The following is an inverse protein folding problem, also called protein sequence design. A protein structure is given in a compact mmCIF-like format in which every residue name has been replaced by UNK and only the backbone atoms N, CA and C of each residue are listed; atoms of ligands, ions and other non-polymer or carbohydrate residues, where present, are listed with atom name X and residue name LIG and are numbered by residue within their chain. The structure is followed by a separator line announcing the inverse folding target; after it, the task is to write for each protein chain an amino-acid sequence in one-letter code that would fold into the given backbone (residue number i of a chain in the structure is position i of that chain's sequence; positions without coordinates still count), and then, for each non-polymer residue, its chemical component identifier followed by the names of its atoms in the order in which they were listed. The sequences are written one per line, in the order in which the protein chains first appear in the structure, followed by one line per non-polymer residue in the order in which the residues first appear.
data_IF_200539017919
#
_entry.id   IF_200539017919
#
_cell.length_a   1.000
_cell.length_b   1.000
_cell.length_c   1.000
_cell.angle_alpha   90.00
_cell.angle_beta   90.00
_cell.angle_gamma   90.00
#
_symmetry.space_group_name_H-M   'P 1'
#
loop_
_entity.id
_entity.type
_entity.pdbx_description
1 polymer ?
#
# COMPACT_ATOMS: atom_id res chain seq x y z
N UNK A 1 -34.65 62.74 -23.80
CA UNK A 1 -34.78 63.43 -22.54
C UNK A 1 -35.28 62.43 -21.24
N UNK A 2 -34.80 62.46 -20.75
CA UNK A 2 -34.27 62.99 -19.25
C UNK A 2 -33.23 61.83 -18.76
N UNK A 3 -31.53 62.28 -18.60
CA UNK A 3 -30.78 61.45 -17.91
C UNK A 3 -30.95 61.66 -16.92
N UNK A 4 -30.83 60.72 -16.00
CA UNK A 4 -29.84 61.06 -14.55
C UNK A 4 -28.88 59.77 -14.48
N UNK A 5 -27.69 60.41 -13.95
CA UNK A 5 -26.38 59.55 -13.49
C UNK A 5 -26.34 59.27 -12.25
N UNK A 6 -25.75 57.92 -11.77
CA UNK A 6 -25.32 58.00 -10.36
C UNK A 6 -24.19 56.98 -10.21
N UNK A 7 -23.11 57.05 -9.82
CA UNK A 7 -21.76 56.11 -10.42
C UNK A 7 -21.79 55.16 -8.92
N UNK A 8 -21.92 54.00 -8.52
CA UNK A 8 -20.59 53.25 -7.98
C UNK A 8 -20.52 51.59 -7.73
N UNK A 9 -19.84 51.38 -8.39
CA UNK A 9 -18.90 50.16 -7.90
C UNK A 9 -19.49 48.55 -8.34
N UNK A 10 -17.94 48.29 -9.10
CA UNK A 10 -17.89 46.76 -9.54
C UNK A 10 -17.81 46.03 -8.71
N UNK A 11 -19.33 44.85 -8.36
CA UNK A 11 -18.65 43.99 -7.54
C UNK A 11 -19.26 42.57 -8.04
N UNK A 12 -17.74 42.25 -8.28
CA UNK A 12 -17.83 40.68 -9.07
C UNK A 12 -18.79 39.91 -7.63
N UNK A 13 -19.70 39.62 -8.50
CA UNK A 13 -20.67 38.14 -7.53
C UNK A 13 -19.71 37.36 -7.42
N UNK A 14 -18.77 36.87 -6.57
CA UNK A 14 -18.54 35.37 -6.50
C UNK A 14 -19.78 34.42 -6.23
N UNK A 15 -19.97 33.61 -6.72
CA UNK A 15 -20.77 32.79 -6.46
C UNK A 15 -20.53 31.66 -5.53
N UNK A 16 -19.90 31.50 -4.60
CA UNK A 16 -19.36 30.20 -3.92
C UNK A 16 -20.43 29.63 -3.84
N UNK A 17 -20.78 28.53 -4.08
CA UNK A 17 -21.50 27.17 -4.22
C UNK A 17 -19.90 26.48 -3.45
N UNK A 18 -20.22 26.61 -2.35
CA UNK A 18 -19.86 25.62 -1.19
C UNK A 18 -20.32 24.29 -1.21
N UNK A 19 -19.49 23.45 -2.21
CA UNK A 19 -19.84 21.88 -2.41
C UNK A 19 -19.39 21.41 -1.22
N UNK A 20 -20.38 21.25 -0.28
CA UNK A 20 -20.66 20.49 1.07
C UNK A 20 -20.00 19.21 1.22
N UNK A 21 -18.86 18.93 1.33
CA UNK A 21 -18.21 17.30 1.29
C UNK A 21 -18.67 17.30 2.72
N UNK A 22 -19.43 16.26 3.27
CA UNK A 22 -20.07 16.08 4.31
C UNK A 22 -18.37 14.99 4.83
N UNK A 23 -17.92 15.67 6.00
CA UNK A 23 -17.10 15.18 6.98
C UNK A 23 -17.05 14.54 7.75
N UNK A 24 -16.63 12.87 7.99
CA UNK A 24 -16.93 12.15 8.55
C UNK A 24 -16.17 11.87 9.95
N UNK A 25 -16.51 11.92 11.29
CA UNK A 25 -16.03 12.17 12.41
C UNK A 25 -16.32 10.98 13.15
N UNK A 26 -15.22 10.47 13.62
CA UNK A 26 -15.17 9.14 14.55
C UNK A 26 -15.55 9.81 15.99
N UNK A 27 -16.61 9.06 16.76
CA UNK A 27 -17.11 9.71 18.20
C UNK A 27 -17.60 8.43 18.76
N UNK A 28 -17.38 8.48 19.94
CA UNK A 28 -18.00 7.46 20.94
C UNK A 28 -19.25 8.31 21.36
N UNK A 29 -20.54 7.42 21.32
CA UNK A 29 -22.37 7.49 21.80
C UNK A 29 -21.75 7.19 23.61
N UNK A 30 -22.84 7.61 24.04
CA UNK A 30 -23.05 7.60 25.67
C UNK A 30 -23.15 5.92 26.05
N UNK A 31 -23.15 5.10 25.41
CA UNK A 31 -23.19 3.80 25.42
C UNK A 31 -21.52 3.19 25.31
N UNK A 32 -20.74 3.88 24.94
CA UNK A 32 -19.66 3.67 24.25
C UNK A 32 -18.95 2.98 23.43
N UNK A 33 -20.21 3.30 22.04
CA UNK A 33 -20.00 2.76 20.87
C UNK A 33 -19.15 3.24 20.22
N UNK A 34 -18.74 2.96 19.39
CA UNK A 34 -17.49 3.70 18.20
C UNK A 34 -18.94 4.01 17.07
N UNK A 35 -18.86 5.68 17.05
CA UNK A 35 -20.02 5.88 16.08
C UNK A 35 -19.48 6.61 14.70
N UNK A 36 -19.72 6.84 13.56
CA UNK A 36 -19.05 7.55 12.53
C UNK A 36 -20.67 8.74 12.25
N UNK A 37 -20.35 9.76 12.41
CA UNK A 37 -21.40 10.90 12.12
C UNK A 37 -20.87 11.95 11.18
N UNK A 38 -21.80 12.88 10.62
CA UNK A 38 -21.65 14.39 10.16
C UNK A 38 -21.28 15.29 10.84
N UNK A 39 -21.91 15.36 12.38
CA UNK A 39 -21.57 16.26 13.40
C UNK A 39 -20.22 16.91 13.75
N UNK A 40 -19.37 17.31 13.88
CA UNK A 40 -18.65 17.89 14.44
C UNK A 40 -18.82 18.12 15.80
N UNK A 41 -17.61 17.09 16.53
CA UNK A 41 -17.55 17.29 18.29
C UNK A 41 -17.15 18.62 18.93
N UNK A 42 -17.94 19.08 19.94
CA UNK A 42 -17.61 19.68 20.75
C UNK A 42 -15.97 20.00 21.42
N UNK A 43 -15.32 20.38 21.69
CA UNK A 43 -14.04 20.18 22.16
C UNK A 43 -14.21 20.37 23.33
N UNK A 44 -13.73 20.22 24.87
CA UNK A 44 -13.70 20.45 26.14
C UNK A 44 -11.88 20.29 26.18
N UNK A 45 -11.06 20.66 26.72
CA UNK A 45 -9.64 20.21 26.66
C UNK A 45 -9.16 20.83 27.88
N UNK A 46 -8.04 19.39 28.72
CA UNK A 46 -7.31 20.09 29.43
C UNK A 46 -6.13 18.73 29.46
N UNK A 47 -4.88 20.15 29.55
CA UNK A 47 -3.70 19.01 29.63
C UNK A 47 -3.26 18.56 30.40
N UNK A 48 -2.15 17.87 30.07
CA UNK A 48 -0.94 17.44 31.50
C UNK A 48 0.30 17.38 31.11
N UNK A 49 0.94 17.56 31.63
CA UNK A 49 2.81 17.99 31.49
C UNK A 49 3.21 16.85 31.51
N UNK A 50 4.90 16.28 30.85
CA UNK A 50 5.39 15.16 30.96
C UNK A 50 6.71 15.32 31.68
N UNK A 51 7.38 14.68 32.37
CA UNK A 51 8.42 14.75 33.50
C UNK A 51 9.40 13.65 33.07
N UNK A 52 10.72 14.17 32.97
CA UNK A 52 12.08 13.75 32.15
C UNK A 52 12.43 12.39 33.12
N UNK A 53 13.19 11.53 32.39
CA UNK A 53 14.28 10.67 32.66
C UNK A 53 15.63 10.85 33.40
N UNK A 54 15.83 9.55 34.03
CA UNK A 54 17.47 9.59 34.44
C UNK A 54 18.31 8.43 34.03
N UNK A 55 19.47 8.76 33.54
CA UNK A 55 20.36 8.12 32.90
C UNK A 55 21.38 7.28 34.05
N UNK A 56 21.84 6.05 33.45
CA UNK A 56 22.99 5.64 34.24
C UNK A 56 23.77 4.82 33.21
N UNK A 57 25.11 4.97 33.84
CA UNK A 57 26.05 4.48 33.17
C UNK A 57 26.98 3.03 33.60
N UNK A 58 27.92 2.61 33.20
CA UNK A 58 29.21 1.73 33.41
C UNK A 58 29.21 0.66 32.34
N UNK A 59 30.28 1.06 31.81
CA UNK A 59 31.94 0.77 31.68
C UNK A 59 32.30 -0.92 31.33
N UNK A 60 33.53 -0.64 30.45
CA UNK A 60 34.31 -1.40 29.73
C UNK A 60 35.61 -2.28 30.64
N UNK A 61 35.53 -3.28 29.74
CA UNK A 61 37.27 -4.65 30.09
C UNK A 61 36.99 -5.91 29.39
N UNK A 62 37.15 -6.31 28.06
CA UNK A 62 38.48 -6.75 27.68
C UNK A 62 38.86 -8.31 28.43
N UNK A 63 39.33 -8.94 27.34
CA UNK A 63 40.29 -10.04 26.22
C UNK A 63 40.34 -11.73 26.52
N UNK A 64 40.35 -12.25 25.21
CA UNK A 64 40.57 -13.44 24.63
C UNK A 64 40.76 -15.02 25.54
N UNK A 65 39.94 -15.89 25.10
CA UNK A 65 41.14 -16.78 24.42
C UNK A 65 40.66 -18.14 23.36
N UNK A 66 40.51 -18.18 22.43
CA UNK A 66 41.32 -19.36 21.54
C UNK A 66 39.74 -21.09 21.73
N UNK A 67 39.45 -21.20 20.21
CA UNK A 67 39.55 -22.23 19.41
C UNK A 67 40.00 -23.73 19.94
N UNK A 68 38.45 -24.32 19.96
CA UNK A 68 38.74 -26.27 18.51
C UNK A 68 37.34 -26.68 18.60
N UNK A 69 37.97 -26.95 17.26
CA UNK A 69 36.68 -28.05 16.62
C UNK A 69 35.81 -29.12 17.14
N UNK A 70 34.70 -29.08 16.55
CA UNK A 70 33.63 -30.18 15.94
C UNK A 70 32.54 -29.99 15.29
N UNK A 71 31.99 -30.44 14.36
CA UNK A 71 30.97 -31.22 13.85
C UNK A 71 29.48 -31.12 14.17
N UNK A 72 28.86 -31.06 13.31
CA UNK A 72 27.03 -31.78 13.49
C UNK A 72 26.33 -30.95 14.34
N UNK A 73 24.97 -30.36 14.18
CA UNK A 73 23.58 -31.10 13.91
C UNK A 73 22.99 -29.45 13.42
N UNK A 74 22.20 -29.65 12.39
CA UNK A 74 21.15 -28.67 11.99
C UNK A 74 20.09 -29.20 12.62
N UNK A 75 19.63 -28.10 13.91
CA UNK A 75 18.48 -28.24 14.85
C UNK A 75 17.67 -27.09 14.59
N UNK A 76 16.81 -26.58 14.34
CA UNK A 76 15.71 -25.87 14.62
C UNK A 76 15.62 -24.21 15.04
N UNK A 77 15.80 -23.35 13.88
CA UNK A 77 15.30 -22.03 13.78
C UNK A 77 14.08 -22.21 14.43
N UNK A 78 13.47 -22.28 15.55
CA UNK A 78 12.57 -21.20 15.62
C UNK A 78 12.95 -19.59 15.70
N UNK A 79 12.47 -19.07 14.94
CA UNK A 79 13.35 -17.63 14.87
C UNK A 79 11.92 -17.31 15.45
N UNK A 80 12.26 -16.57 16.73
CA UNK A 80 11.39 -16.23 17.97
C UNK A 80 12.16 -14.88 18.07
N UNK A 81 11.32 -13.62 17.14
CA UNK A 81 11.91 -12.25 17.76
C UNK A 81 10.33 -11.31 17.31
N UNK A 82 9.53 -11.24 18.18
CA UNK A 82 9.27 -10.73 19.59
C UNK A 82 9.18 -9.57 19.09
N UNK A 83 8.43 -9.30 18.45
CA UNK A 83 7.97 -7.69 18.74
C UNK A 83 6.34 -8.18 18.38
N UNK A 84 5.83 -8.56 19.17
CA UNK A 84 4.19 -9.20 19.03
C UNK A 84 3.45 -7.78 18.37
N UNK A 85 2.53 -8.26 17.45
CA UNK A 85 1.50 -7.82 17.00
C UNK A 85 -0.14 -7.40 18.02
N UNK A 86 0.02 -8.20 18.74
CA UNK A 86 -0.95 -8.44 19.65
C UNK A 86 -0.53 -7.66 20.60
N UNK A 87 0.85 -7.55 20.52
CA UNK A 87 0.78 -6.68 22.01
C UNK A 87 0.91 -4.92 22.16
N UNK A 88 1.19 -4.74 20.36
CA UNK A 88 0.81 -4.05 20.38
C UNK A 88 -0.88 -3.15 20.57
N UNK A 89 -1.83 -4.16 19.81
CA UNK A 89 -3.14 -3.88 19.67
C UNK A 89 -3.46 -4.00 21.52
N UNK A 90 -2.76 -4.84 22.38
CA UNK A 90 -3.27 -4.48 23.39
C UNK A 90 -3.23 -3.36 24.20
N UNK A 91 -2.31 -2.35 23.58
CA UNK A 91 -1.96 -1.51 24.07
C UNK A 91 -2.31 -0.34 23.75
N UNK A 92 -3.31 -0.69 22.81
CA UNK A 92 -3.81 0.69 21.80
C UNK A 92 -5.29 1.22 22.74
N UNK A 93 -5.92 2.32 22.55
CA UNK A 93 -7.03 2.83 23.03
C UNK A 93 -7.80 3.32 22.07
N UNK A 94 -9.27 3.04 21.94
CA UNK A 94 -9.05 1.66 21.92
C UNK A 94 -8.68 0.49 22.17
N UNK A 95 -8.71 -0.81 22.60
CA UNK A 95 -8.05 -1.69 22.75
C UNK A 95 -8.93 -2.73 21.20
N UNK A 96 -7.66 -2.52 20.10
CA UNK A 96 -8.13 -3.34 19.16
C UNK A 96 -8.28 -4.79 19.41
N UNK A 97 -9.44 -5.05 19.26
CA UNK A 97 -9.66 -6.85 19.58
C UNK A 97 -9.71 -7.88 18.41
N UNK A 98 -10.13 -9.05 17.91
CA UNK A 98 -10.37 -9.62 16.85
C UNK A 98 -11.31 -9.30 16.27
N UNK A 99 -12.48 -8.86 16.76
CA UNK A 99 -13.59 -8.29 15.68
C UNK A 99 -13.54 -7.27 15.14
N UNK A 100 -12.25 -6.52 15.16
CA UNK A 100 -11.83 -5.22 14.46
C UNK A 100 -10.80 -5.55 13.87
N UNK A 101 -10.35 -6.64 14.00
CA UNK A 101 -8.89 -7.17 12.52
C UNK A 101 -9.16 -7.21 11.60
N UNK A 102 -8.53 -6.42 10.76
CA UNK A 102 -9.01 -5.90 9.22
C UNK A 102 -7.31 -6.26 8.43
N UNK A 103 -7.51 -6.77 7.25
CA UNK A 103 -6.88 -6.76 6.18
C UNK A 103 -6.80 -6.29 4.85
N UNK A 104 -5.70 -5.21 4.92
CA UNK A 104 -5.84 -4.11 4.08
C UNK A 104 -4.35 -3.94 3.11
N UNK A 105 -4.44 -4.43 1.39
CA UNK A 105 -3.17 -4.24 1.06
C UNK A 105 -2.32 -5.28 1.43
N UNK A 106 -3.11 -6.83 1.51
CA UNK A 106 -1.97 -7.63 1.68
C UNK A 106 -0.79 -7.99 0.83
N UNK A 107 0.08 -8.07 0.85
CA UNK A 107 1.52 -8.32 0.32
C UNK A 107 1.05 -9.98 -1.04
N UNK A 108 1.83 -10.35 -1.54
CA UNK A 108 1.93 -11.71 -1.83
C UNK A 108 2.12 -12.67 -0.70
N UNK A 109 1.84 -13.98 -1.05
CA UNK A 109 1.57 -14.92 0.51
C UNK A 109 2.93 -15.33 0.34
N UNK A 110 4.37 -15.07 1.41
CA UNK A 110 4.99 -15.74 1.28
C UNK A 110 5.25 -17.11 2.30
N UNK A 111 5.72 -18.33 1.79
CA UNK A 111 5.23 -19.66 2.32
C UNK A 111 6.97 -20.04 2.76
N UNK A 112 6.66 -20.71 4.17
CA UNK A 112 7.56 -21.57 5.15
C UNK A 112 7.38 -22.75 5.60
N UNK A 113 8.51 -23.40 6.29
CA UNK A 113 8.49 -24.45 6.70
C UNK A 113 7.30 -24.73 7.42
N UNK A 114 7.17 -23.33 8.50
CA UNK A 114 6.39 -23.74 9.68
C UNK A 114 4.83 -22.98 9.42
N UNK A 115 4.30 -22.33 8.30
CA UNK A 115 3.44 -21.30 7.09
C UNK A 115 3.68 -20.66 6.41
N UNK A 116 2.35 -19.82 6.63
CA UNK A 116 2.43 -18.59 5.67
C UNK A 116 2.47 -17.30 6.48
N UNK A 117 2.71 -16.45 5.83
CA UNK A 117 3.13 -15.06 6.14
C UNK A 117 2.55 -13.92 4.81
N UNK A 118 2.09 -12.95 5.40
CA UNK A 118 1.59 -11.55 4.85
C UNK A 118 2.06 -10.31 5.48
N UNK A 119 2.77 -9.15 4.82
CA UNK A 119 2.37 -8.07 5.47
C UNK A 119 1.16 -7.45 4.62
N UNK A 120 0.59 -5.96 5.65
CA UNK A 120 -0.40 -5.78 5.48
C UNK A 120 -0.13 -4.35 5.25
N UNK A 121 -1.16 -3.50 5.09
CA UNK A 121 -1.25 -1.63 5.92
C UNK A 121 -1.27 -1.76 6.77
N UNK A 122 -0.12 -0.61 7.89
CA UNK A 122 -0.23 -1.22 8.86
C UNK A 122 -0.97 0.81 8.81
N UNK A 123 -1.40 0.91 10.65
CA UNK A 123 -2.25 2.09 11.02
C UNK A 123 -1.56 3.37 11.32
N UNK A 124 -2.18 4.19 10.94
CA UNK A 124 -1.48 5.39 11.82
C UNK A 124 -1.07 5.31 13.59
N UNK A 125 0.16 5.86 13.59
CA UNK A 125 1.02 5.89 14.81
C UNK A 125 0.21 6.60 16.15
N UNK A 126 -0.89 6.43 16.08
CA UNK A 126 -2.03 7.05 17.38
C UNK A 126 -2.63 6.22 18.10
N UNK A 127 -3.09 6.55 19.33
CA UNK A 127 -3.53 5.90 19.93
C UNK A 127 -3.24 4.69 20.65
N UNK A 128 -1.50 5.37 20.46
CA UNK A 128 -0.58 3.90 21.18
C UNK A 128 -0.23 2.85 20.44
N UNK A 129 -1.24 2.62 19.30
CA UNK A 129 -0.44 1.85 18.00
C UNK A 129 1.47 2.53 17.65
N UNK A 130 2.29 1.62 17.74
CA UNK A 130 3.27 1.69 17.23
C UNK A 130 3.97 0.79 16.64
N UNK A 131 3.93 0.51 15.30
CA UNK A 131 4.27 -0.11 14.29
C UNK A 131 4.39 0.35 12.75
N UNK A 132 5.67 0.30 12.15
CA UNK A 132 5.61 0.29 10.77
C UNK A 132 4.87 -0.31 10.06
N UNK A 133 5.44 -1.96 9.59
CA UNK A 133 4.86 -2.80 8.92
C UNK A 133 4.70 -3.80 9.40
N UNK A 134 3.40 -4.25 9.48
CA UNK A 134 2.70 -5.75 10.36
C UNK A 134 2.56 -6.62 9.48
N UNK A 135 2.93 -7.69 10.08
CA UNK A 135 2.88 -8.95 9.78
C UNK A 135 1.26 -9.92 10.56
N UNK A 136 0.82 -10.59 9.38
CA UNK A 136 -0.19 -11.69 9.54
C UNK A 136 0.53 -13.18 9.13
N UNK A 137 -0.01 -13.99 10.25
CA UNK A 137 0.39 -15.62 9.89
C UNK A 137 -0.44 -16.64 10.01
N UNK A 138 -0.70 -17.76 9.41
CA UNK A 138 -1.63 -19.06 9.88
C UNK A 138 -0.57 -20.13 9.58
N UNK A 139 -0.61 -21.38 9.94
CA UNK A 139 -0.27 -22.33 9.89
C UNK A 139 -0.36 -23.42 8.56
N UNK A 140 -1.39 -23.26 7.99
CA UNK A 140 -2.05 -23.79 6.57
C UNK A 140 -2.84 -23.01 5.93
N UNK A 141 -2.97 -23.45 4.34
CA UNK A 141 -4.28 -22.44 3.81
C UNK A 141 -5.55 -22.39 4.24
N UNK A 142 -5.81 -23.06 4.92
CA UNK A 142 -7.41 -23.42 5.99
C UNK A 142 -7.33 -23.08 7.32
N UNK A 143 -6.39 -22.56 7.99
CA UNK A 143 -6.60 -21.61 8.87
C UNK A 143 -7.02 -19.82 8.62
N UNK A 144 -7.46 -19.54 9.58
CA UNK A 144 -7.54 -17.82 9.39
C UNK A 144 -5.78 -17.24 9.88
N UNK A 145 -5.82 -16.08 9.01
CA UNK A 145 -4.77 -15.34 9.51
C UNK A 145 -4.72 -14.86 10.92
N UNK A 146 -3.62 -14.49 11.58
CA UNK A 146 -3.76 -13.87 13.08
C UNK A 146 -2.38 -12.89 12.72
N UNK A 147 -2.69 -11.82 13.26
CA UNK A 147 -1.79 -10.89 13.84
C UNK A 147 -0.25 -11.53 14.32
N UNK A 148 0.68 -11.20 13.96
CA UNK A 148 1.77 -12.21 13.80
C UNK A 148 3.07 -10.72 14.22
N UNK A 149 3.79 -10.48 13.71
CA UNK A 149 5.07 -9.61 14.26
C UNK A 149 4.61 -7.98 13.29
N UNK A 150 5.22 -7.10 14.06
CA UNK A 150 5.74 -5.37 13.21
C UNK A 150 7.08 -5.96 13.50
N UNK A 151 7.42 -5.85 11.91
CA UNK A 151 9.11 -5.87 11.21
C UNK A 151 9.88 -4.83 11.85
N UNK A 152 9.01 -3.34 12.17
CA UNK A 152 10.09 -2.64 12.57
C UNK A 152 8.99 -1.35 13.31
N UNK A 153 9.27 -0.33 14.50
CA UNK A 153 8.89 0.04 15.12
C UNK A 153 9.17 1.59 14.86
N UNK A 154 10.10 2.12 14.61
CA UNK A 154 10.17 3.42 14.33
C UNK A 154 10.35 4.35 12.32
N UNK A 155 10.51 5.48 12.88
CA UNK A 155 9.72 5.87 11.26
C UNK A 155 11.23 6.25 10.77
N UNK A 156 12.06 5.70 9.82
CA UNK A 156 12.70 6.07 9.37
C UNK A 156 12.92 7.45 9.09
N UNK A 157 13.87 8.56 9.64
CA UNK A 157 14.12 9.63 9.25
C UNK A 157 13.83 10.57 8.32
N UNK A 158 14.19 9.70 6.85
CA UNK A 158 13.88 9.93 5.71
C UNK A 158 11.92 10.65 5.87
N UNK A 159 11.34 10.13 6.58
CA UNK A 159 10.07 10.23 6.25
C UNK A 159 9.61 11.82 6.58
N UNK A 160 9.96 12.11 7.84
CA UNK A 160 10.10 13.97 8.55
C UNK A 160 10.33 14.80 7.53
N UNK A 161 11.32 14.35 6.35
CA UNK A 161 11.71 15.56 5.44
C UNK A 161 11.53 14.98 4.21
N UNK A 162 10.39 13.91 4.05
CA UNK A 162 10.15 13.61 2.23
C UNK A 162 8.71 13.81 2.80
N UNK A 163 8.12 13.59 3.17
CA UNK A 163 6.62 13.47 3.67
C UNK A 163 6.29 13.79 5.10
N UNK A 164 5.94 14.90 5.57
CA UNK A 164 6.36 16.08 6.66
C UNK A 164 4.83 15.83 7.34
N UNK A 165 3.88 15.48 6.87
CA UNK A 165 2.55 15.42 7.55
C UNK A 165 2.02 13.65 7.72
N UNK A 166 3.17 12.61 7.29
CA UNK A 166 2.43 11.35 7.50
C UNK A 166 2.32 10.70 9.04
N UNK A 167 1.40 10.53 9.25
CA UNK A 167 0.75 10.31 10.35
C UNK A 167 1.56 8.66 11.21
N UNK A 168 2.09 8.08 10.71
CA UNK A 168 2.89 6.93 10.46
C UNK A 168 2.50 5.82 10.41
N UNK A 169 0.93 5.80 9.29
CA UNK A 169 0.71 4.50 8.29
C UNK A 169 2.05 4.12 7.31
N UNK A 170 2.09 2.66 7.46
CA UNK A 170 3.30 2.12 5.88
C UNK A 170 2.15 1.41 5.39
N UNK A 171 1.85 1.90 3.87
CA UNK A 171 1.08 1.37 3.00
C UNK A 171 1.12 0.62 1.66
N UNK A 172 0.57 -0.64 1.92
CA UNK A 172 1.07 -1.62 0.24
C UNK A 172 2.10 -2.08 0.77
N UNK A 173 2.41 -3.17 1.35
CA UNK A 173 3.71 -3.45 1.67
C UNK A 173 4.31 -4.88 0.49
N UNK A 174 5.05 -4.91 0.04
CA UNK A 174 5.19 -6.30 -0.71
C UNK A 174 6.70 -6.79 -0.77
N UNK A 175 6.30 -8.53 -0.80
CA UNK A 175 7.68 -8.98 -0.33
C UNK A 175 8.38 -9.22 -1.54
N UNK A 176 9.55 -8.67 -1.54
CA UNK A 176 10.80 -9.25 -2.84
C UNK A 176 10.97 -10.68 -2.10
N UNK A 177 11.29 -11.17 -1.57
CA UNK A 177 11.77 -12.23 -0.92
C UNK A 177 11.56 -12.32 0.71
N UNK A 178 12.50 -13.44 1.11
CA UNK A 178 12.15 -13.51 2.70
C UNK A 178 13.06 -12.23 3.78
N UNK A 179 13.84 -11.49 2.63
CA UNK A 179 14.88 -10.83 3.18
C UNK A 179 14.74 -9.00 2.46
N UNK A 180 13.68 -9.23 1.96
CA UNK A 180 13.44 -8.09 1.31
C UNK A 180 12.23 -7.85 1.30
N UNK A 181 11.22 -6.31 1.30
CA UNK A 181 10.00 -6.11 0.98
C UNK A 181 9.98 -4.64 0.78
N UNK A 182 9.25 -4.10 0.08
CA UNK A 182 8.93 -2.66 -0.55
C UNK A 182 7.67 -2.34 0.50
N UNK A 183 7.84 -0.53 0.39
CA UNK A 183 6.78 -0.51 1.33
C UNK A 183 6.30 1.13 0.65
N UNK A 184 5.24 1.87 1.17
CA UNK A 184 4.72 3.02 0.58
C UNK A 184 4.52 3.90 2.19
N UNK A 185 4.75 5.26 1.86
CA UNK A 185 4.24 6.04 2.95
C UNK A 185 3.67 7.41 2.31
N UNK A 186 2.45 7.93 2.31
CA UNK A 186 1.90 8.96 2.16
C UNK A 186 1.61 10.14 3.02
N UNK A 187 1.54 11.15 2.79
CA UNK A 187 1.11 12.27 3.37
C UNK A 187 -0.52 12.03 3.72
N UNK A 188 -1.16 12.55 5.42
CA UNK A 188 -2.24 12.29 5.32
C UNK A 188 -3.47 12.34 4.50
N UNK A 189 -4.41 12.01 4.02
CA UNK A 189 -5.36 11.92 3.05
C UNK A 189 -5.87 13.01 3.20
N UNK A 190 -6.21 13.79 3.96
CA UNK A 190 -6.60 15.24 4.05
C UNK A 190 -5.82 16.34 3.55
N UNK A 191 -4.30 16.10 3.50
CA UNK A 191 -3.54 17.06 2.90
C UNK A 191 -3.06 17.56 1.74
N UNK A 192 -3.51 16.05 0.34
CA UNK A 192 -3.23 16.25 -0.45
C UNK A 192 -1.39 16.38 -0.70
N UNK A 193 -0.79 15.79 -0.81
CA UNK A 193 0.57 15.48 -0.34
C UNK A 193 1.61 14.65 -1.13
N UNK A 194 3.22 15.07 -0.70
CA UNK A 194 4.16 14.12 -0.98
C UNK A 194 3.99 12.48 -0.30
N UNK A 195 3.99 11.63 -1.41
CA UNK A 195 4.06 10.19 -1.25
C UNK A 195 5.43 9.48 -1.87
N UNK A 196 6.00 8.39 -1.32
CA UNK A 196 7.05 8.19 -1.28
C UNK A 196 7.28 6.24 -1.35
N UNK A 197 7.72 5.49 -2.25
CA UNK A 197 7.70 3.98 -2.29
C UNK A 197 9.08 3.99 -1.54
N UNK A 198 9.76 2.88 -0.81
CA UNK A 198 10.95 2.63 0.19
C UNK A 198 11.29 1.08 0.10
N UNK A 199 12.18 0.63 0.65
CA UNK A 199 12.44 -0.32 0.87
C UNK A 199 13.13 -1.07 2.04
N UNK A 200 12.92 -1.84 2.80
CA UNK A 200 12.83 -2.82 3.91
C UNK A 200 13.90 -3.79 3.67
N UNK A 201 14.93 -4.30 4.38
CA UNK A 201 16.01 -4.97 4.36
C UNK A 201 15.90 -5.85 5.83
N UNK A 202 15.76 -7.03 5.50
CA UNK A 202 16.38 -8.00 7.31
C UNK A 202 17.72 -8.59 7.32
N UNK A 203 18.08 -8.12 8.25
CA UNK A 203 19.53 -8.44 9.04
C UNK A 203 19.54 -9.47 9.34
N UNK A 204 20.61 -10.44 9.79
CA UNK A 204 20.79 -11.30 11.12
C UNK A 204 21.50 -11.25 11.64
N UNK A 205 21.38 -10.40 13.26
CA UNK A 205 22.22 -10.29 14.17
C UNK A 205 22.13 -11.19 15.53
N UNK A 206 22.76 -11.78 15.69
CA UNK A 206 23.29 -13.01 16.85
C UNK A 206 21.76 -14.25 16.76
N UNK A 207 21.62 -14.74 15.79
CA UNK A 207 21.00 -15.63 15.36
C UNK A 207 19.38 -14.80 15.36
N UNK A 208 19.04 -13.47 15.17
CA UNK A 208 17.55 -12.98 15.11
C UNK A 208 17.65 -12.10 13.44
N UNK A 209 16.25 -12.13 12.73
CA UNK A 209 16.12 -11.56 11.85
C UNK A 209 15.58 -9.86 12.91
N UNK A 210 16.06 -8.91 11.90
CA UNK A 210 16.06 -7.35 11.96
C UNK A 210 15.52 -6.40 11.12
N UNK A 211 14.11 -6.12 11.15
CA UNK A 211 14.23 -5.50 9.39
C UNK A 211 14.73 -4.10 9.90
N UNK A 212 15.15 -3.01 8.85
CA UNK A 212 15.41 -1.65 8.80
C UNK A 212 15.17 -1.66 7.54
N UNK A 213 14.93 -0.08 7.41
CA UNK A 213 15.02 0.76 6.76
C UNK A 213 16.24 0.99 5.69
N UNK A 214 15.66 0.72 4.16
CA UNK A 214 17.53 0.58 3.35
C UNK A 214 17.87 2.49 3.16
N UNK A 215 17.60 3.15 3.79
CA UNK A 215 17.96 4.62 4.32
C UNK A 215 17.33 6.13 3.65
N UNK A 216 17.09 5.39 1.81
CA UNK A 216 16.10 6.52 1.66
C UNK A 216 15.18 6.11 0.50
N UNK A 217 14.35 6.44 0.50
CA UNK A 217 12.83 6.06 -0.48
C UNK A 217 13.74 6.09 -2.13
N UNK A 218 12.86 5.16 -2.88
CA UNK A 218 13.30 4.72 -4.11
C UNK A 218 12.74 5.66 -4.65
N UNK A 219 11.20 6.12 -5.00
CA UNK A 219 11.01 7.24 -5.43
C UNK A 219 9.94 7.76 -4.69
N UNK A 220 9.66 9.37 -4.97
CA UNK A 220 8.82 9.88 -4.41
C UNK A 220 8.09 11.11 -5.18
N UNK A 221 6.78 11.03 -5.17
CA UNK A 221 6.02 12.38 -5.69
C UNK A 221 6.04 13.43 -4.80
N UNK A 222 5.65 14.58 -5.43
CA UNK A 222 5.75 16.15 -4.30
C UNK A 222 4.29 16.74 -4.11
N UNK A 223 3.47 15.73 -4.26
CA UNK A 223 2.06 16.24 -4.18
C UNK A 223 1.49 17.15 -4.64
N UNK A 224 2.07 17.68 -5.89
CA UNK A 224 1.93 18.54 -6.73
C UNK A 224 1.64 18.43 -8.40
N UNK A 225 -0.04 18.37 -8.68
CA UNK A 225 -0.31 18.10 -9.99
C UNK A 225 0.26 17.70 -11.01
N UNK A 226 0.36 16.85 -11.70
CA UNK A 226 1.37 16.75 -12.66
C UNK A 226 0.30 16.85 -14.16
N UNK A 227 1.44 17.51 -14.49
CA UNK A 227 0.70 18.36 -16.01
C UNK A 227 0.68 17.18 -17.01
N UNK A 228 -0.59 16.92 -17.51
CA UNK A 228 -0.38 16.14 -19.40
C UNK A 228 -1.04 16.80 -20.12
N UNK A 229 -0.87 16.38 -20.90
CA UNK A 229 -1.47 16.68 -22.42
C UNK A 229 -3.11 17.32 -22.26
N UNK A 230 -4.12 16.53 -21.36
CA UNK A 230 -5.77 16.94 -21.34
C UNK A 230 -5.95 17.31 -20.10
N UNK A 231 -5.11 18.02 -19.11
CA UNK A 231 -5.30 18.18 -17.72
C UNK A 231 -4.18 18.11 -16.74
N UNK A 232 -4.12 18.61 -15.25
CA UNK A 232 -3.32 18.05 -14.34
C UNK A 232 -4.25 16.83 -13.83
N UNK A 233 -3.20 16.13 -13.09
CA UNK A 233 -3.26 15.13 -12.34
C UNK A 233 -2.89 14.72 -11.04
N UNK A 234 -3.34 14.06 -10.15
CA UNK A 234 -2.61 13.56 -8.83
C UNK A 234 -1.67 12.36 -9.73
N UNK A 235 -0.70 12.20 -8.98
CA UNK A 235 0.33 11.08 -9.08
C UNK A 235 0.77 10.86 -8.05
N UNK A 236 0.85 9.44 -7.55
CA UNK A 236 1.20 8.94 -6.55
C UNK A 236 2.34 8.32 -6.28
N UNK A 237 3.59 8.04 -5.60
CA UNK A 237 4.81 6.82 -5.31
C UNK A 237 4.30 5.42 -4.88
N UNK A 238 2.96 5.53 -4.18
CA UNK A 238 2.83 4.25 -3.56
C UNK A 238 2.36 2.56 -4.22
N UNK A 239 1.65 2.27 -3.40
CA UNK A 239 1.81 0.51 -3.76
C UNK A 239 2.92 -0.13 -4.85
N UNK A 240 4.05 -0.34 -4.02
CA UNK A 240 5.33 -0.75 -4.76
C UNK A 240 4.83 -2.41 -5.11
N UNK A 241 5.16 -2.70 -6.41
CA UNK A 241 5.49 -4.03 -6.99
C UNK A 241 6.63 -3.98 -7.72
N UNK A 242 7.03 -5.07 -7.94
CA UNK A 242 8.36 -5.58 -8.30
C UNK A 242 8.18 -6.54 -9.41
N UNK A 243 9.00 -6.67 -10.55
CA UNK A 243 9.68 -8.13 -11.06
C UNK A 243 11.00 -8.14 -11.35
N UNK A 244 11.04 -9.51 -11.42
CA UNK A 244 12.21 -9.79 -12.49
C UNK A 244 12.52 -9.95 -13.64
N UNK A 245 13.14 -9.65 -14.47
CA UNK A 245 13.06 -10.40 -15.98
C UNK A 245 14.31 -11.51 -16.09
N UNK A 246 13.56 -12.43 -17.27
CA UNK A 246 14.41 -14.09 -17.08
C UNK A 246 15.76 -13.98 -17.22
N UNK A 247 16.59 -12.59 -17.65
CA UNK A 247 18.22 -12.21 -17.23
C UNK A 247 18.50 -11.56 -16.59
N UNK A 248 18.05 -11.72 -15.30
CA UNK A 248 18.15 -11.01 -13.99
C UNK A 248 18.10 -9.28 -13.79
N UNK A 249 17.71 -8.84 -14.57
CA UNK A 249 17.05 -7.35 -14.56
C UNK A 249 16.06 -6.99 -13.72
N UNK A 250 15.94 -5.72 -12.67
CA UNK A 250 15.25 -5.91 -11.66
C UNK A 250 14.00 -4.63 -12.60
N UNK A 251 13.01 -4.39 -12.13
CA UNK A 251 12.05 -3.17 -12.51
C UNK A 251 10.88 -2.73 -11.07
N UNK A 252 11.14 -1.78 -10.79
CA UNK A 252 10.27 -1.42 -9.92
C UNK A 252 9.08 -0.74 -10.52
N UNK A 253 8.07 -0.74 -10.09
CA UNK A 253 6.36 -0.31 -10.35
C UNK A 253 5.81 -0.01 -9.40
N UNK A 254 5.15 1.32 -9.55
CA UNK A 254 4.47 1.99 -8.17
C UNK A 254 3.17 2.87 -8.83
N UNK A 255 2.29 3.42 -8.28
CA UNK A 255 1.32 4.43 -8.93
C UNK A 255 0.02 4.62 -7.94
N UNK A 256 -0.48 5.89 -7.97
CA UNK A 256 -1.44 6.04 -7.84
C UNK A 256 -2.35 6.86 -8.74
N UNK A 257 -3.19 6.64 -9.42
CA UNK A 257 -3.90 8.05 -10.51
C UNK A 257 -3.03 7.36 -11.60
N UNK A 258 -2.17 7.33 -11.85
CA UNK A 258 -1.31 6.99 -12.78
C UNK A 258 -0.21 5.86 -12.46
N UNK A 259 -0.03 4.55 -13.53
CA UNK A 259 0.73 3.70 -12.93
C UNK A 259 2.26 3.41 -13.78
N UNK A 260 3.46 3.63 -13.07
CA UNK A 260 4.17 4.50 -13.72
C UNK A 260 5.48 2.73 -13.41
N UNK A 261 7.05 3.08 -14.33
CA UNK A 261 7.91 1.65 -13.46
C UNK A 261 9.57 2.32 -14.20
N UNK A 262 10.14 1.49 -13.41
CA UNK A 262 11.76 2.31 -14.13
C UNK A 262 12.56 0.95 -14.10
N UNK A 263 13.54 0.69 -14.86
CA UNK A 263 14.63 -0.38 -14.41
C UNK A 263 15.69 0.11 -12.94
N UNK A 264 15.58 -1.17 -12.12
CA UNK A 264 16.23 -0.69 -10.63
C UNK A 264 17.58 -1.71 -10.86
N UNK A 265 18.29 -1.39 -9.85
CA UNK A 265 19.53 -2.62 -9.26
C UNK A 265 18.53 -3.37 -8.89
N UNK A 266 19.20 -4.68 -8.74
CA UNK A 266 18.50 -5.93 -7.99
C UNK A 266 18.85 -6.50 -7.19
N UNK A 267 19.94 -6.18 -6.54
CA UNK A 267 20.37 -5.63 -5.53
C UNK A 267 19.70 -4.67 -3.98
N UNK A 268 19.84 -3.54 -4.39
CA UNK A 268 19.11 -2.20 -3.73
C UNK A 268 17.70 -1.47 -4.07
N UNK A 269 17.69 -2.30 -5.17
CA UNK A 269 16.00 -1.30 -5.71
C UNK A 269 16.17 0.04 -5.78
N UNK A 270 17.24 0.70 -5.94
CA UNK A 270 17.56 2.16 -6.59
C UNK A 270 17.44 1.90 -8.52
N UNK A 271 16.57 3.48 -8.45
CA UNK A 271 16.56 3.26 -9.99
C UNK A 271 17.71 3.84 -10.35
N UNK A 272 17.99 3.40 -11.74
CA UNK A 272 19.40 3.22 -12.52
C UNK A 272 19.70 4.14 -12.93
N UNK A 273 18.76 5.12 -13.33
CA UNK A 273 18.76 6.48 -14.14
C UNK A 273 18.79 7.39 -12.54
N UNK A 274 18.96 7.62 -11.07
CA UNK A 274 19.18 8.08 -10.12
C UNK A 274 18.29 9.44 -10.12
N UNK A 275 16.74 9.01 -10.55
CA UNK A 275 16.24 9.78 -10.97
C UNK A 275 14.77 9.37 -9.89
N UNK A 276 14.36 10.18 -9.35
CA UNK A 276 12.64 9.87 -8.97
C UNK A 276 11.66 9.96 -10.02
N UNK A 277 10.35 9.31 -10.12
CA UNK A 277 9.20 9.14 -11.23
C UNK A 277 9.30 11.02 -11.43
N UNK A 278 9.31 10.94 -12.58
CA UNK A 278 8.76 12.25 -13.42
C UNK A 278 8.06 11.94 -14.84
N UNK A 279 7.02 11.95 -15.23
CA UNK A 279 6.20 12.01 -16.33
C UNK A 279 7.34 12.24 -17.31
N UNK A 280 8.25 13.40 -17.32
CA UNK A 280 8.75 13.88 -18.87
C UNK A 280 10.25 12.68 -18.71
N UNK A 281 10.27 12.25 -17.10
CA UNK A 281 11.95 11.71 -17.74
C UNK A 281 11.24 10.40 -18.36
N UNK A 282 12.79 9.93 -19.29
CA UNK A 282 12.47 8.84 -20.34
C UNK A 282 13.25 7.66 -20.03
N UNK A 283 13.53 7.81 -18.71
CA UNK A 283 13.73 5.97 -18.24
C UNK A 283 12.65 5.35 -17.27
N UNK A 284 11.34 6.29 -16.92
CA UNK A 284 10.27 5.98 -16.32
C UNK A 284 9.26 5.99 -17.52
N UNK A 285 8.34 5.03 -17.42
CA UNK A 285 7.38 4.63 -18.36
C UNK A 285 6.12 4.21 -17.41
N UNK A 286 4.81 5.14 -17.95
CA UNK A 286 4.10 5.30 -17.80
C UNK A 286 3.20 3.80 -18.60
N UNK A 287 2.66 2.78 -17.47
CA UNK A 287 2.11 1.40 -17.86
C UNK A 287 0.65 1.64 -17.98
N UNK A 288 0.10 2.33 -17.29
CA UNK A 288 -1.45 1.85 -17.10
C UNK A 288 -2.13 3.51 -16.62
N UNK A 289 -3.18 3.64 -16.50
CA UNK A 289 -4.14 4.66 -16.84
C UNK A 289 -5.85 3.50 -16.38
N UNK A 290 -6.47 4.78 -15.79
CA UNK A 290 -7.99 4.35 -15.19
C UNK A 290 -8.80 4.04 -16.79
N UNK A 291 -10.01 3.46 -16.66
CA UNK A 291 -10.64 3.96 -17.73
C UNK A 291 -10.88 5.12 -18.30
N UNK A 292 -10.90 5.65 -19.73
CA UNK A 292 -10.90 7.13 -19.95
C UNK A 292 -12.80 7.34 -19.45
N UNK A 293 -13.37 8.14 -19.18
CA UNK A 293 -14.25 9.40 -18.58
C UNK A 293 -14.73 10.39 -19.91
N UNK A 294 -16.08 10.66 -20.15
CA UNK A 294 -16.61 11.60 -21.28
C UNK A 294 -16.74 12.63 -20.12
N UNK A 295 -16.71 12.70 -18.94
CA UNK A 295 -17.43 13.93 -18.38
C UNK A 295 -16.02 14.44 -17.73
N UNK A 296 -16.13 16.36 -17.80
CA UNK A 296 -15.12 16.94 -17.52
C UNK A 296 -15.12 16.82 -16.00
N UNK A 297 -15.84 16.08 -15.29
CA UNK A 297 -16.48 16.01 -13.99
C UNK A 297 -15.90 14.60 -13.02
N UNK A 298 -15.57 13.44 -13.70
CA UNK A 298 -15.73 12.33 -13.31
C UNK A 298 -14.27 11.58 -13.36
N UNK A 299 -13.33 12.46 -13.78
CA UNK A 299 -11.71 11.80 -13.77
C UNK A 299 -11.03 12.30 -12.76
N UNK A 300 -10.20 11.97 -12.75
CA UNK A 300 -8.12 12.46 -11.89
C UNK A 300 -8.21 13.45 -12.47
N UNK A 301 -8.61 14.60 -13.59
CA UNK A 301 -8.74 15.19 -14.29
C UNK A 301 -8.14 15.47 -15.53
N UNK A 302 -7.77 14.73 -16.12
CA UNK A 302 -7.24 14.47 -17.88
C UNK A 302 -8.16 14.00 -18.68
N UNK A 303 -9.32 13.31 -17.89
CA UNK A 303 -10.18 12.19 -18.82
C UNK A 303 -10.03 11.23 -18.64
N UNK A 304 -9.44 10.48 -17.63
CA UNK A 304 -9.02 8.97 -17.02
C UNK A 304 -9.55 9.24 -15.65
N UNK A 305 -10.25 8.08 -15.13
CA UNK A 305 -10.47 8.14 -13.79
C UNK A 305 -9.18 7.18 -13.00
N UNK A 306 -9.68 7.17 -11.47
CA UNK A 306 -8.35 6.75 -10.59
C UNK A 306 -7.76 5.10 -11.04
N UNK A 307 -6.51 4.71 -11.27
CA UNK A 307 -5.85 3.46 -11.30
C UNK A 307 -4.86 3.41 -10.19
N UNK A 308 -4.70 2.57 -9.00
CA UNK A 308 -3.74 2.09 -8.35
C UNK A 308 -3.44 0.14 -8.43
N UNK A 309 -2.56 0.28 -7.04
CA UNK A 309 -2.08 -0.94 -6.86
C UNK A 309 -1.91 -2.24 -7.92
N UNK A 310 -0.72 -1.53 -8.49
CA UNK A 310 -0.03 -2.31 -9.34
C UNK A 310 0.61 -3.89 -8.81
N UNK A 311 0.43 -4.93 -9.84
CA UNK A 311 1.22 -5.95 -9.16
C UNK A 311 1.66 -6.79 -10.43
N UNK A 312 2.86 -7.19 -10.43
CA UNK A 312 3.47 -7.68 -11.78
C UNK A 312 3.77 -9.33 -11.83
N UNK A 313 2.79 -9.99 -12.14
CA UNK A 313 3.63 -11.25 -12.67
C UNK A 313 4.09 -12.02 -13.77
N UNK A 314 5.06 -12.71 -13.92
CA UNK A 314 5.79 -13.28 -15.18
C UNK A 314 5.38 -14.22 -15.50
N UNK A 315 4.82 -15.11 -16.39
CA UNK A 315 4.47 -16.29 -16.85
C UNK A 315 4.61 -16.67 -18.61
N UNK A 316 5.02 -17.81 -18.70
CA UNK A 316 5.08 -18.46 -20.12
C UNK A 316 5.19 -16.95 -21.35
N UNK A 317 6.75 -16.51 -20.77
CA UNK A 317 7.06 -15.08 -21.45
C UNK A 317 5.97 -14.28 -21.78
N UNK A 318 4.97 -13.56 -20.78
CA UNK A 318 4.51 -12.65 -21.02
C UNK A 318 4.44 -12.28 -19.23
N UNK A 319 4.40 -10.95 -19.24
CA UNK A 319 4.41 -9.70 -18.28
C UNK A 319 2.61 -9.32 -18.20
N UNK A 320 2.46 -9.61 -16.67
CA UNK A 320 0.60 -9.64 -16.65
C UNK A 320 1.02 -8.32 -15.61
N UNK A 321 0.78 -7.13 -15.41
CA UNK A 321 0.09 -6.05 -14.83
C UNK A 321 -1.17 -6.22 -14.46
N UNK A 322 -1.52 -6.19 -13.55
CA UNK A 322 -2.80 -6.16 -12.38
C UNK A 322 -2.88 -5.26 -11.97
N UNK A 323 -3.86 -4.49 -11.83
CA UNK A 323 -4.10 -3.19 -11.22
C UNK A 323 -5.82 -3.16 -10.57
N UNK A 324 -5.95 -2.04 -9.90
CA UNK A 324 -7.14 -1.65 -9.68
C UNK A 324 -7.89 -0.90 -9.93
N UNK A 325 -9.62 -0.30 -10.39
CA UNK A 325 -10.14 0.58 -11.17
C UNK A 325 -11.07 0.89 -9.81
N UNK A 326 -11.84 1.80 -10.13
CA UNK A 326 -12.99 2.37 -8.87
C UNK A 326 -12.42 2.40 -7.66
N UNK A 327 -13.48 2.58 -6.73
CA UNK A 327 -13.10 3.39 -5.19
C UNK A 327 -12.67 2.41 -4.76
N UNK A 328 -11.47 2.34 -3.98
CA UNK A 328 -11.27 1.74 -2.62
C UNK A 328 -11.55 2.02 -1.07
N UNK A 329 -12.29 1.95 -0.34
CA UNK A 329 -11.79 2.45 0.97
C UNK A 329 -13.19 3.28 1.64
N UNK A 330 -14.38 3.11 0.46
CA UNK A 330 -15.62 3.32 1.34
C UNK A 330 -16.82 2.23 2.07
N UNK A 331 -15.87 0.87 2.46
CA UNK A 331 -16.62 -0.26 3.63
C UNK A 331 -17.48 -1.11 2.48
N UNK A 332 -18.66 -1.06 3.15
CA UNK A 332 -19.63 -1.94 1.37
C UNK A 332 -19.87 -1.65 0.15
N UNK A 333 -19.92 0.05 0.45
CA UNK A 333 -19.96 0.76 -0.50
C UNK A 333 -18.71 1.03 -1.80
N UNK A 334 -17.42 0.25 -1.37
CA UNK A 334 -16.59 -0.10 -2.39
C UNK A 334 -16.87 -0.60 -3.91
N UNK A 335 -16.56 0.08 -4.69
CA UNK A 335 -16.86 -0.68 -6.18
C UNK A 335 -15.55 -0.92 -6.99
N UNK A 336 -14.36 -1.12 -6.02
CA UNK A 336 -12.75 -1.35 -6.63
C UNK A 336 -12.98 -3.10 -7.01
N UNK A 337 -12.49 -2.83 -8.29
CA UNK A 337 -11.71 -4.41 -8.97
C UNK A 337 -11.00 -4.19 -9.61
N UNK A 338 -10.17 -5.35 -9.82
CA UNK A 338 -8.88 -5.77 -10.67
C UNK A 338 -9.34 -6.10 -11.62
N UNK A 339 -8.17 -5.51 -12.75
CA UNK A 339 -8.12 -5.61 -13.94
C UNK A 339 -6.84 -6.00 -14.21
N UNK A 340 -6.30 -6.45 -15.47
CA UNK A 340 -5.17 -6.84 -16.17
C UNK A 340 -4.75 -6.64 -17.45
N UNK A 341 -3.94 -6.32 -18.17
CA UNK A 341 -3.52 -6.54 -19.23
C UNK A 341 -1.86 -7.39 -19.32
N UNK A 342 -1.10 -7.82 -20.52
CA UNK A 342 -0.30 -8.28 -20.65
C UNK A 342 0.91 -8.00 -21.80
N UNK A 343 1.90 -7.83 -21.31
CA UNK A 343 3.24 -7.81 -22.04
C UNK A 343 4.44 -8.71 -22.37
N UNK A 344 4.88 -8.22 -23.51
CA UNK A 344 6.18 -9.35 -23.59
C UNK A 344 7.66 -8.47 -23.14
N UNK A 345 7.16 -7.20 -22.59
CA UNK A 345 8.02 -6.49 -22.03
C UNK A 345 7.86 -6.09 -20.63
N UNK A 346 8.96 -5.78 -19.98
CA UNK A 346 8.77 -5.74 -17.67
C UNK A 346 8.06 -4.28 -18.53
N UNK A 347 8.22 -3.41 -18.50
CA UNK A 347 7.92 -1.64 -18.74
C UNK A 347 6.90 -1.70 -19.93
N UNK A 348 6.26 -2.81 -20.20
CA UNK A 348 4.72 -2.19 -21.62
C UNK A 348 5.32 -2.27 -22.69
N UNK A 349 4.43 -2.17 -24.07
CA UNK A 349 2.97 -2.08 -23.55
C UNK A 349 2.31 -2.88 -22.98
N UNK A 350 1.67 -2.55 -22.18
CA UNK A 350 0.71 -3.99 -21.36
C UNK A 350 -0.69 -3.62 -22.27
N UNK A 351 -1.22 -4.84 -22.68
CA UNK A 351 -2.77 -5.00 -24.00
C UNK A 351 -3.85 -5.80 -22.81
N UNK A 352 -4.75 -5.11 -22.74
CA UNK A 352 -5.91 -5.78 -22.54
C UNK A 352 -6.27 -7.21 -23.64
N UNK A 353 -7.51 -7.86 -23.39
CA UNK A 353 -8.08 -9.02 -24.23
C UNK A 353 -8.30 -8.42 -25.43
N UNK A 354 -8.77 -7.06 -25.30
CA UNK A 354 -9.44 -6.28 -26.74
C UNK A 354 -7.98 -5.54 -27.38
N UNK A 355 -6.93 -5.91 -26.46
CA UNK A 355 -5.34 -5.12 -27.62
C UNK A 355 -5.70 -3.48 -26.91
N UNK A 356 -6.81 -3.20 -26.26
CA UNK A 356 -6.56 -1.85 -25.53
C UNK A 356 -4.70 -1.40 -24.79
N UNK A 357 -4.24 -0.48 -25.29
CA UNK A 357 -3.19 -0.41 -24.37
C UNK A 357 -3.79 0.19 -23.07
N UNK A 358 -3.40 -0.31 -21.93
CA UNK A 358 -3.52 0.09 -20.43
C UNK A 358 -3.30 1.37 -20.08
N UNK A 359 -2.23 2.31 -21.06
CA UNK A 359 -1.55 3.55 -20.75
C UNK A 359 -2.69 4.22 -21.11
N UNK A 360 -3.48 3.79 -22.21
CA UNK A 360 -4.85 4.42 -22.87
C UNK A 360 -6.32 4.13 -21.92
N UNK A 361 -6.36 3.50 -21.02
CA UNK A 361 -7.30 3.00 -20.28
C UNK A 361 -7.56 1.75 -20.90
N UNK A 362 -6.86 0.61 -21.39
CA UNK A 362 -7.20 -0.27 -21.29
C UNK A 362 -6.93 -1.43 -20.27
N UNK A 363 -8.14 -2.46 -19.80
CA UNK A 363 -8.13 -3.66 -18.58
C UNK A 363 -9.03 -4.44 -18.99
N UNK A 364 -9.03 -5.41 -18.79
CA UNK A 364 -9.64 -6.57 -19.20
C UNK A 364 -10.01 -7.75 -17.14
N UNK A 365 -11.16 -7.29 -17.34
CA UNK A 365 -11.69 -7.48 -15.76
C UNK A 365 -11.08 -8.85 -15.59
N UNK A 366 -10.95 -8.91 -13.94
CA UNK A 366 -10.01 -10.19 -13.57
C UNK A 366 -11.02 -10.56 -12.07
N UNK A 367 -11.69 -9.69 -11.44
CA UNK A 367 -12.70 -10.03 -9.98
C UNK A 367 -13.38 -8.62 -10.05
N UNK A 368 -14.10 -8.81 -9.74
CA UNK A 368 -15.34 -7.45 -9.60
C UNK A 368 -16.42 -7.86 -7.94
N UNK A 369 -17.01 -7.25 -7.27
CA UNK A 369 -17.54 -6.99 -6.20
C UNK A 369 -18.78 -8.36 -6.73
N UNK A 370 -18.93 -9.40 -5.27
CA UNK A 370 -20.07 -10.50 -5.59
C UNK A 370 -20.34 -10.71 -4.53
N UNK A 371 -21.93 -10.54 -4.04
CA UNK A 371 -22.73 -11.25 -3.14
C UNK A 371 -22.45 -9.90 -1.74
N UNK A 372 -21.56 -10.89 -0.66
CA UNK A 372 -21.57 -9.45 0.31
C UNK A 372 -20.01 -9.34 0.18
N UNK A 373 -18.82 -9.87 -0.81
CA UNK A 373 -17.95 -9.57 -0.56
C UNK A 373 -17.81 -8.03 -1.82
N UNK A 374 -17.22 -7.45 -1.10
CA UNK A 374 -17.34 -5.58 -2.23
C UNK A 374 -15.95 -5.24 -2.12
N UNK A 375 -15.63 -4.47 -3.55
CA UNK A 375 -14.72 -3.67 -3.46
C UNK A 375 -13.03 -4.95 -3.76
N UNK A 376 -13.15 -6.13 -4.33
CA UNK A 376 -11.54 -6.89 -4.11
C UNK A 376 -10.54 -6.48 -5.09
N UNK A 377 -9.47 -6.24 -4.32
CA UNK A 377 -8.32 -5.25 -4.94
C UNK A 377 -6.94 -5.97 -4.38
N UNK A 378 -6.06 -5.10 -4.69
CA UNK A 378 -4.75 -5.37 -3.96
C UNK A 378 -4.41 -6.67 -4.28
N UNK A 379 -3.42 -7.17 -5.15
CA UNK A 379 -3.63 -8.69 -6.08
C UNK A 379 -2.13 -8.84 -5.46
N UNK A 380 -2.13 -10.25 -5.19
CA UNK A 380 -0.89 -11.11 -4.43
C UNK A 380 -0.67 -12.08 -5.18
N UNK A 381 0.20 -12.71 -6.20
CA UNK A 381 -0.26 -13.80 -6.41
C UNK A 381 0.92 -15.28 -5.73
N UNK A 382 0.39 -16.30 -5.45
CA UNK A 382 1.29 -17.10 -4.69
C UNK A 382 0.97 -18.82 -5.80
N UNK A 383 2.35 -19.64 -5.55
CA UNK A 383 1.71 -20.57 -6.06
C UNK A 383 1.73 -21.70 -4.84
N UNK A 384 1.00 -22.81 -4.45
CA UNK A 384 0.30 -23.98 -3.80
C UNK A 384 1.19 -25.19 -3.90
N UNK A 385 1.01 -26.16 -3.20
CA UNK A 385 2.09 -27.45 -3.25
C UNK A 385 1.38 -27.94 -4.70
N UNK A 386 0.54 -27.88 -5.30
CA UNK A 386 0.01 -28.52 -6.25
C UNK A 386 0.44 -27.99 -7.92
N UNK A 387 1.30 -26.95 -8.06
CA UNK A 387 1.58 -25.96 -8.58
C UNK A 387 0.48 -25.04 -9.24
N UNK A 388 -0.64 -24.70 -8.49
CA UNK A 388 -1.69 -23.96 -8.78
C UNK A 388 -1.36 -22.67 -8.57
N UNK A 389 -1.33 -21.52 -9.49
CA UNK A 389 -1.89 -19.91 -8.54
C UNK A 389 -2.95 -19.77 -7.99
N UNK A 390 -2.68 -18.83 -7.00
CA UNK A 390 -4.01 -18.32 -6.25
C UNK A 390 -3.60 -16.69 -5.82
N UNK A 391 -4.85 -15.90 -6.59
CA UNK A 391 -5.05 -14.57 -6.28
C UNK A 391 -5.60 -14.46 -4.88
N UNK A 392 -4.31 -13.93 -4.14
CA UNK A 392 -4.85 -13.17 -2.69
C UNK A 392 -5.39 -11.79 -2.97
N UNK A 393 -6.21 -11.66 -2.22
CA UNK A 393 -6.77 -9.95 -2.29
C UNK A 393 -7.59 -9.85 -0.89
N UNK A 394 -7.35 -8.71 -1.00
CA UNK A 394 -8.38 -8.15 0.25
C UNK A 394 -10.04 -7.48 -0.26
N UNK A 395 -10.83 -7.65 0.22
CA UNK A 395 -12.43 -7.31 0.27
C UNK A 395 -13.24 -6.35 1.16
N UNK A 396 -14.27 -5.91 1.29
CA UNK A 396 -14.70 -5.05 2.47
C UNK A 396 -16.24 -6.24 2.28
N UNK A 397 -16.11 -6.98 3.38
CA UNK A 397 -17.61 -7.67 3.86
C UNK A 397 -18.75 -6.66 4.62
N UNK A 398 -19.56 -7.05 3.40
CA UNK A 398 -20.80 -5.97 3.81
C UNK A 398 -21.70 -6.59 4.99
N UNK A 399 -21.39 -7.97 5.50
CA UNK A 399 -22.19 -8.35 6.89
C UNK A 399 -21.23 -7.76 7.54
N UNK A 400 -20.53 -7.34 7.71
CA UNK A 400 -19.50 -7.16 9.04
C UNK A 400 -19.01 -5.40 8.84
N UNK A 401 -20.05 -4.49 8.17
CA UNK A 401 -19.85 -2.84 8.41
C UNK A 401 -18.81 -2.37 7.08
N UNK A 402 -18.43 -3.21 6.13
CA UNK A 402 -17.18 -3.58 5.28
C UNK A 402 -16.14 -3.69 6.07
N UNK A 403 -15.58 -3.84 6.86
CA UNK A 403 -14.19 -4.09 7.55
C UNK A 403 -13.64 -5.39 6.20
N UNK A 404 -12.07 -4.49 5.84
CA UNK A 404 -11.38 -5.21 5.08
C UNK A 404 -11.09 -6.51 5.31
N UNK A 405 -10.69 -7.14 4.85
CA UNK A 405 -10.44 -9.24 5.16
C UNK A 405 -9.66 -9.42 3.65
N UNK A 406 -9.27 -10.72 4.14
CA UNK A 406 -8.48 -11.17 2.88
C UNK A 406 -9.19 -12.17 2.54
N UNK A 407 -9.03 -12.66 1.10
CA UNK A 407 -9.67 -13.84 0.06
C UNK A 407 -8.89 -14.41 -0.94
N UNK A 408 -8.94 -16.19 -1.03
CA UNK A 408 -8.60 -16.24 -1.82
C UNK A 408 -9.16 -17.12 -3.28
N UNK A 409 -8.72 -17.43 -4.33
CA UNK A 409 -9.31 -17.47 -5.42
C UNK A 409 -8.14 -18.36 -6.56
N UNK A 410 -8.19 -19.58 -6.82
CA UNK A 410 -7.40 -20.39 -7.68
C UNK A 410 -7.42 -18.94 -8.92
N UNK A 411 -6.01 -19.13 -9.80
CA UNK A 411 -5.95 -18.92 -11.49
C UNK A 411 -6.31 -20.12 -12.23
N UNK A 412 -7.26 -20.29 -12.65
CA UNK A 412 -6.73 -20.92 -14.29
C UNK A 412 -6.75 -19.91 -14.98
N UNK A 413 -5.38 -20.66 -16.28
CA UNK A 413 -5.34 -19.85 -17.05
C UNK A 413 -5.37 -20.59 -18.80
N UNK A 414 -6.44 -19.81 -19.22
CA UNK A 414 -6.71 -20.31 -20.48
C UNK A 414 -6.55 -19.00 -21.51
N UNK A 415 -6.00 -19.93 -22.64
CA UNK A 415 -5.40 -18.66 -23.60
C UNK A 415 -4.23 -17.25 -23.15
N UNK A 416 -3.27 -17.76 -22.52
CA UNK A 416 -2.27 -17.30 -21.94
C UNK A 416 -2.98 -15.87 -20.82
N UNK A 417 -3.98 -15.75 -20.55
CA UNK A 417 -5.33 -14.76 -19.57
C UNK A 417 -5.82 -15.58 -18.05
N UNK A 418 -5.50 -14.95 -16.88
CA UNK A 418 -6.14 -15.29 -15.93
C UNK A 418 -7.86 -15.33 -16.11
N UNK A 419 -8.22 -16.75 -14.73
CA UNK A 419 -9.56 -16.83 -15.27
C UNK A 419 -9.73 -17.16 -13.78
N UNK A 420 -10.95 -16.45 -12.42
CA UNK A 420 -10.55 -16.68 -11.12
C UNK A 420 -12.01 -18.05 -11.41
N UNK A 421 -11.85 -18.55 -10.50
CA UNK A 421 -12.58 -19.75 -9.95
C UNK A 421 -13.55 -19.04 -9.03
N UNK A 422 -14.63 -19.00 -8.90
CA UNK A 422 -15.97 -19.12 -7.74
C UNK A 422 -15.24 -19.53 -6.41
#
# INVERSE_FOLDING_TARGET
MKKLFFYKIFLILLLCFSSSYSEVYKTIDEDGNVIFTDKKPSTYSEEMELKEAQTIKSDKSSISSQMNHNEKLYENSNLDINISLLNHYAKMRPILDKDDWHIHDPSRVIITTTGQFISVTGKAQEDGYKCGLETWYRASPKDNWKPHECLFVDKPDWISKFVPTNDGAFWAPEFIDHERILYSVASNFDDGGPSCTALAIAKKEQGKIIWEDSGMPLTCTTGKPTKTKNGEIEVEAIDPAYIFSPNGKAYLITGGGLIHGTEVNPENFQPLSGNWFSIDDPNWKTLARGPITDEDEEGIGDGHEWVEAPYVYYREGFYYLFVNWGACCRGAESDYNIRVGRSKKPLGPFLDKKGINMADGGGSLVLESEGTKRGPGHAGIWTNKNEQNILGFHYYDAKRDGISLYDERQIVWKNNWPIITN
#
